data_IF_780448673359
#
_entry.id   IF_780448673359
#
_cell.length_a   1.000
_cell.length_b   1.000
_cell.length_c   1.000
_cell.angle_alpha   90.00
_cell.angle_beta   90.00
_cell.angle_gamma   90.00
#
_symmetry.space_group_name_H-M   'P 1'
#
loop_
_entity.id
_entity.type
_entity.pdbx_description
1 polymer ?
#
# COMPACT_ATOMS: atom_id res chain seq x y z
N UNK A 1 -48.20 -21.40 13.68
CA UNK A 1 -47.47 -20.65 14.86
C UNK A 1 -47.31 -21.38 16.21
N UNK A 2 -45.72 -21.12 16.46
CA UNK A 2 -45.45 -21.94 17.66
C UNK A 2 -45.93 -21.05 19.17
N UNK A 3 -45.80 -21.95 19.66
CA UNK A 3 -47.34 -21.76 21.40
C UNK A 3 -46.03 -21.66 22.77
N UNK A 4 -44.84 -22.50 22.69
CA UNK A 4 -44.25 -22.32 23.64
C UNK A 4 -42.85 -22.11 23.46
N UNK A 5 -41.87 -21.99 24.16
CA UNK A 5 -40.76 -21.82 24.07
C UNK A 5 -39.80 -22.77 23.44
N UNK A 6 -40.01 -23.67 24.22
CA UNK A 6 -39.42 -25.09 23.29
C UNK A 6 -39.56 -25.25 22.02
N UNK A 7 -40.57 -24.90 21.26
CA UNK A 7 -41.23 -25.23 19.90
C UNK A 7 -39.94 -23.87 19.05
N UNK A 8 -39.78 -22.95 19.76
CA UNK A 8 -38.70 -21.94 18.99
C UNK A 8 -36.88 -22.34 19.37
N UNK A 9 -36.76 -22.81 19.88
CA UNK A 9 -35.31 -23.51 20.15
C UNK A 9 -35.32 -25.00 19.34
N UNK A 10 -36.19 -25.41 19.00
CA UNK A 10 -36.23 -26.66 18.26
C UNK A 10 -36.19 -26.25 16.57
N UNK A 11 -37.00 -25.07 16.43
CA UNK A 11 -36.79 -24.42 14.94
C UNK A 11 -35.18 -23.80 15.21
N UNK A 12 -34.61 -23.22 15.68
CA UNK A 12 -33.07 -22.84 15.72
C UNK A 12 -32.48 -23.84 15.29
N UNK A 13 -32.58 -24.61 15.90
CA UNK A 13 -31.63 -26.20 15.95
C UNK A 13 -32.15 -26.55 14.74
N UNK A 14 -33.29 -26.33 14.09
CA UNK A 14 -33.68 -26.63 12.32
C UNK A 14 -32.58 -25.75 11.37
N UNK A 15 -32.38 -24.91 11.68
CA UNK A 15 -31.48 -24.24 10.92
C UNK A 15 -30.13 -24.54 10.40
N UNK A 16 -29.48 -24.30 9.58
CA UNK A 16 -28.07 -24.37 9.07
C UNK A 16 -26.92 -23.60 10.11
N UNK A 17 -26.35 -23.74 10.41
CA UNK A 17 -25.09 -22.90 11.30
C UNK A 17 -24.19 -22.54 10.52
N UNK A 18 -24.19 -22.28 9.14
CA UNK A 18 -23.34 -21.43 8.67
C UNK A 18 -24.54 -20.92 7.56
N UNK A 19 -24.58 -19.34 7.94
CA UNK A 19 -25.54 -18.81 7.26
C UNK A 19 -24.59 -18.03 5.81
N UNK A 20 -26.03 -18.08 4.70
CA UNK A 20 -25.36 -16.94 3.86
C UNK A 20 -25.48 -15.85 3.36
N UNK A 21 -24.42 -15.05 2.81
CA UNK A 21 -24.53 -13.92 3.26
C UNK A 21 -25.72 -12.86 2.54
N UNK A 22 -26.29 -13.60 1.47
CA UNK A 22 -28.10 -13.01 1.16
C UNK A 22 -28.50 -13.11 2.40
N UNK A 23 -28.95 -13.64 3.50
CA UNK A 23 -29.62 -13.83 4.72
C UNK A 23 -29.50 -12.04 5.09
N UNK A 24 -28.14 -11.50 5.08
CA UNK A 24 -28.17 -9.90 5.60
C UNK A 24 -28.73 -8.91 4.63
N UNK A 25 -28.67 -9.54 3.46
CA UNK A 25 -29.21 -8.70 2.40
C UNK A 25 -27.74 -8.21 1.28
N UNK A 26 -26.78 -9.27 1.48
CA UNK A 26 -25.43 -9.24 1.22
C UNK A 26 -25.28 -9.63 -0.54
N UNK A 27 -24.63 -9.30 -1.20
CA UNK A 27 -24.05 -10.23 -2.66
C UNK A 27 -23.33 -11.59 -1.86
N UNK A 28 -23.40 -12.43 -2.86
CA UNK A 28 -22.45 -14.23 -2.73
C UNK A 28 -21.44 -13.30 -2.14
N UNK A 29 -20.74 -12.63 -3.44
CA UNK A 29 -19.15 -11.62 -3.43
C UNK A 29 -18.85 -11.84 -1.90
N UNK A 30 -19.50 -11.06 -1.11
CA UNK A 30 -19.18 -11.00 0.45
C UNK A 30 -18.36 -11.58 1.33
N UNK A 31 -18.91 -13.34 0.95
CA UNK A 31 -18.40 -14.33 1.66
C UNK A 31 -16.99 -14.08 0.70
N UNK A 32 -16.65 -13.82 -0.34
CA UNK A 32 -15.59 -14.27 -0.91
C UNK A 32 -14.33 -13.23 -0.39
N UNK A 33 -15.23 -11.65 -0.14
CA UNK A 33 -14.15 -10.91 0.46
C UNK A 33 -14.17 -11.50 2.09
N UNK A 34 -14.80 -11.82 2.22
CA UNK A 34 -14.35 -12.05 3.85
C UNK A 34 -13.71 -13.11 3.78
N UNK A 35 -13.52 -14.64 3.45
CA UNK A 35 -12.19 -14.96 3.28
C UNK A 35 -11.05 -14.79 3.01
N UNK A 36 -11.12 -13.93 1.80
CA UNK A 36 -10.07 -13.25 1.43
C UNK A 36 -9.32 -12.20 2.65
N UNK A 37 -9.95 -11.13 3.41
CA UNK A 37 -9.70 -10.56 4.29
C UNK A 37 -9.07 -11.71 6.04
N UNK A 38 -9.42 -12.52 5.66
CA UNK A 38 -9.18 -13.60 6.94
C UNK A 38 -8.20 -13.82 6.46
N UNK A 39 -8.01 -14.81 5.07
CA UNK A 39 -6.48 -15.14 5.29
C UNK A 39 -5.37 -13.78 5.06
N UNK A 40 -5.74 -13.05 4.47
CA UNK A 40 -4.97 -11.58 4.79
C UNK A 40 -4.80 -11.73 6.49
N UNK A 41 -5.17 -11.55 7.22
CA UNK A 41 -4.81 -11.41 8.62
C UNK A 41 -4.42 -12.51 9.27
N UNK A 42 -4.07 -13.34 8.31
CA UNK A 42 -3.76 -14.71 8.98
C UNK A 42 -1.97 -14.92 8.38
N UNK A 43 -2.02 -14.46 7.19
CA UNK A 43 -0.78 -14.17 6.66
C UNK A 43 0.08 -12.98 7.46
N UNK A 44 -0.60 -11.66 7.48
CA UNK A 44 0.13 -10.97 8.11
C UNK A 44 0.58 -10.96 10.02
N UNK A 45 -0.21 -11.93 10.56
CA UNK A 45 0.38 -12.58 11.52
C UNK A 45 1.23 -13.22 12.16
N UNK A 46 1.44 -13.92 10.73
CA UNK A 46 2.36 -14.79 10.02
C UNK A 46 3.95 -14.17 10.07
N UNK A 47 4.06 -13.02 8.86
CA UNK A 47 5.20 -12.32 8.92
C UNK A 47 5.47 -11.43 10.16
N UNK A 48 4.19 -10.65 11.04
CA UNK A 48 4.53 -10.17 12.30
C UNK A 48 5.43 -11.48 13.51
N UNK A 49 4.91 -12.51 13.45
CA UNK A 49 5.86 -13.24 14.15
C UNK A 49 7.55 -13.82 13.85
N UNK A 50 7.49 -13.24 12.68
CA UNK A 50 9.04 -13.62 12.15
C UNK A 50 10.32 -12.34 12.56
N UNK A 51 10.96 -13.47 13.14
CA UNK A 51 12.19 -12.42 14.02
C UNK A 51 12.62 -11.30 13.51
N UNK A 52 12.62 -10.10 13.28
CA UNK A 52 13.32 -9.19 12.79
C UNK A 52 14.70 -8.85 12.89
N UNK A 53 14.91 -9.16 13.51
CA UNK A 53 16.97 -9.31 14.45
C UNK A 53 17.49 -10.64 14.30
N UNK A 54 16.96 -11.72 13.76
CA UNK A 54 17.70 -12.85 13.60
C UNK A 54 17.72 -13.28 12.51
N UNK A 55 19.04 -13.04 11.67
CA UNK A 55 19.74 -13.69 10.99
C UNK A 55 20.87 -13.45 10.47
N UNK A 56 21.67 -12.83 11.37
CA UNK A 56 23.05 -12.35 10.90
C UNK A 56 24.01 -13.80 10.80
N UNK A 57 23.82 -14.52 10.26
CA UNK A 57 25.21 -16.15 9.63
C UNK A 57 24.70 -15.83 7.86
N UNK A 58 25.24 -14.87 7.29
CA UNK A 58 25.66 -15.02 5.56
C UNK A 58 24.53 -14.13 4.64
N UNK A 59 23.53 -13.86 5.06
CA UNK A 59 22.72 -12.89 4.20
C UNK A 59 23.22 -11.15 3.82
N UNK A 60 22.93 -11.04 2.98
CA UNK A 60 23.23 -9.08 2.65
C UNK A 60 22.06 -8.91 3.93
N UNK A 61 22.74 -7.28 4.81
CA UNK A 61 21.96 -7.13 5.49
C UNK A 61 21.36 -6.15 5.11
N UNK A 62 19.98 -5.72 6.16
CA UNK A 62 18.47 -5.65 5.89
C UNK A 62 18.22 -4.09 5.47
N UNK A 63 19.40 -3.13 5.70
CA UNK A 63 19.83 -2.13 5.11
C UNK A 63 20.17 -1.98 3.92
N UNK A 64 20.80 -2.93 3.94
CA UNK A 64 21.52 -3.21 2.37
C UNK A 64 20.59 -3.35 1.65
N UNK A 65 19.49 -4.64 1.80
CA UNK A 65 18.63 -4.75 0.57
C UNK A 65 17.46 -3.83 0.32
N UNK A 66 17.14 -2.66 0.99
CA UNK A 66 16.09 -1.92 1.31
C UNK A 66 17.15 -0.14 0.45
N UNK A 67 18.43 -0.41 0.71
CA UNK A 67 18.50 0.66 -0.21
C UNK A 67 18.96 0.04 -1.22
N UNK A 68 19.24 -1.00 -1.92
CA UNK A 68 18.88 -1.34 -3.47
C UNK A 68 17.54 -1.47 -3.99
N UNK A 69 17.03 -1.56 -3.53
CA UNK A 69 15.26 -1.27 -3.31
C UNK A 69 15.21 -0.07 -3.63
N UNK A 70 15.41 0.90 -2.79
CA UNK A 70 15.53 2.54 -3.03
C UNK A 70 15.98 3.03 -4.38
N UNK A 71 17.22 2.41 -4.19
CA UNK A 71 18.25 3.12 -5.69
C UNK A 71 17.39 2.89 -6.93
N UNK A 72 16.90 1.21 -7.07
CA UNK A 72 15.95 1.04 -8.03
C UNK A 72 14.83 1.88 -8.32
N UNK A 73 13.92 1.64 -7.04
CA UNK A 73 12.92 2.90 -7.23
C UNK A 73 13.32 4.42 -7.56
N UNK A 74 13.70 5.04 -7.01
CA UNK A 74 14.98 6.35 -7.50
C UNK A 74 15.24 6.27 -8.96
N UNK A 75 15.58 4.98 -9.42
CA UNK A 75 16.00 5.69 -11.24
C UNK A 75 14.76 5.34 -11.81
N UNK A 76 13.31 4.54 -11.39
CA UNK A 76 12.32 4.43 -12.27
C UNK A 76 11.49 5.84 -12.03
N UNK A 77 11.66 6.67 -11.18
CA UNK A 77 11.09 7.70 -10.59
C UNK A 77 10.95 8.34 -12.02
N UNK A 78 9.51 9.40 -12.22
CA UNK A 78 9.89 9.60 -13.42
C UNK A 78 10.22 11.44 -12.80
N UNK A 79 11.44 12.30 -13.84
CA UNK A 79 11.48 13.83 -13.13
C UNK A 79 10.26 14.22 -13.28
N UNK A 80 10.59 15.13 -12.17
CA UNK A 80 9.56 16.25 -11.56
C UNK A 80 9.17 17.43 -12.83
N UNK A 81 7.77 17.65 -12.91
CA UNK A 81 7.39 18.14 -13.86
C UNK A 81 7.61 19.62 -14.03
N UNK A 82 7.88 20.25 -15.53
CA UNK A 82 8.17 21.72 -15.27
C UNK A 82 6.57 22.60 -14.80
N UNK A 83 6.76 23.65 -13.92
CA UNK A 83 5.04 23.77 -13.71
C UNK A 83 5.01 25.01 -14.71
N UNK A 84 5.85 25.41 -15.58
CA UNK A 84 5.82 26.53 -16.45
C UNK A 84 5.47 26.24 -17.90
N UNK A 85 6.26 24.80 -18.33
CA UNK A 85 5.84 24.27 -19.86
C UNK A 85 4.23 23.99 -19.68
N UNK A 86 3.87 22.94 -18.13
CA UNK A 86 2.69 22.85 -18.65
C UNK A 86 1.26 23.78 -18.34
N UNK A 87 1.68 24.78 -17.62
CA UNK A 87 1.17 26.14 -17.42
C UNK A 87 0.68 26.44 -19.11
N UNK A 88 1.62 26.81 -19.94
CA UNK A 88 1.82 27.36 -21.21
C UNK A 88 0.80 26.36 -22.22
N UNK A 89 1.42 25.30 -21.75
CA UNK A 89 0.53 24.23 -22.45
C UNK A 89 -1.28 24.03 -22.67
N UNK A 90 -1.78 23.92 -21.17
CA UNK A 90 -2.68 24.10 -21.13
C UNK A 90 -3.60 25.44 -21.20
N UNK A 91 -2.65 26.55 -21.36
CA UNK A 91 -3.32 27.81 -21.54
C UNK A 91 -3.28 27.90 -23.41
N UNK A 92 -2.73 27.19 -23.97
CA UNK A 92 -3.13 26.90 -25.21
C UNK A 92 -4.15 25.95 -25.63
N UNK A 93 -4.49 24.76 -25.24
CA UNK A 93 -6.24 24.63 -25.22
C UNK A 93 -6.96 24.57 -24.77
N UNK A 94 -6.82 25.83 -24.03
CA UNK A 94 -8.11 26.66 -23.54
C UNK A 94 -7.98 26.33 -21.86
N UNK A 95 -7.69 27.45 -21.49
CA UNK A 95 -7.72 27.26 -19.94
C UNK A 95 -8.65 26.95 -18.87
N UNK A 96 -9.78 27.73 -19.41
CA UNK A 96 -10.95 27.34 -18.27
C UNK A 96 -12.74 26.42 -18.92
N UNK A 97 -11.06 24.93 -20.16
CA UNK A 97 -12.47 23.87 -20.37
C UNK A 97 -12.18 22.89 -19.02
N UNK A 98 -13.60 22.20 -18.31
CA UNK A 98 -13.42 21.87 -17.38
C UNK A 98 -12.27 20.16 -17.11
N UNK A 99 -12.04 19.93 -18.47
CA UNK A 99 -10.84 18.66 -18.38
C UNK A 99 -9.80 19.16 -18.08
N UNK A 100 -9.01 20.59 -18.30
CA UNK A 100 -7.96 21.06 -18.33
C UNK A 100 -7.40 21.60 -17.29
N UNK A 101 -8.65 22.40 -16.30
CA UNK A 101 -8.64 22.54 -14.78
C UNK A 101 -8.39 20.92 -14.13
N UNK A 102 -9.12 19.98 -14.78
CA UNK A 102 -9.05 18.44 -13.62
C UNK A 102 -7.47 18.25 -13.84
N UNK A 103 -7.00 18.15 -15.13
CA UNK A 103 -5.84 17.58 -15.41
C UNK A 103 -4.88 18.31 -14.86
N UNK A 104 -5.21 19.85 -15.00
CA UNK A 104 -3.30 20.64 -13.97
C UNK A 104 -3.99 20.45 -12.66
N UNK A 105 -5.39 19.99 -12.17
CA UNK A 105 -5.03 19.85 -10.19
C UNK A 105 -4.68 17.97 -10.22
N UNK A 106 -4.73 17.60 -10.67
CA UNK A 106 -4.43 15.68 -10.63
C UNK A 106 -2.78 16.04 -10.66
N UNK A 107 -2.12 16.92 -12.07
CA UNK A 107 -1.01 16.61 -12.27
C UNK A 107 -0.13 17.53 -10.90
N UNK A 108 -0.79 18.33 -10.32
CA UNK A 108 -0.38 19.69 -9.45
C UNK A 108 -0.27 18.40 -7.89
N UNK A 109 -1.04 17.16 -8.29
CA UNK A 109 -1.34 16.41 -7.05
C UNK A 109 -0.34 15.58 -7.09
N UNK A 110 -0.02 14.66 -8.30
CA UNK A 110 0.90 13.48 -8.40
C UNK A 110 2.00 14.69 -8.45
N UNK A 111 2.89 15.40 -8.66
CA UNK A 111 3.70 16.05 -7.80
C UNK A 111 4.13 16.14 -6.80
N UNK A 112 3.28 16.46 -5.74
CA UNK A 112 3.52 16.24 -4.62
C UNK A 112 3.65 14.93 -3.81
N UNK A 113 3.03 13.79 -4.69
CA UNK A 113 3.32 12.47 -4.21
C UNK A 113 4.79 12.04 -4.43
N UNK A 114 4.69 12.49 -5.98
CA UNK A 114 6.70 12.40 -6.19
C UNK A 114 7.35 12.77 -5.52
N UNK A 115 7.19 14.41 -5.14
CA UNK A 115 8.55 14.60 -4.16
C UNK A 115 8.45 14.02 -3.02
N UNK A 116 7.40 13.72 -2.21
CA UNK A 116 7.31 12.98 -0.76
C UNK A 116 8.19 11.79 -1.03
N UNK A 117 7.53 11.24 -2.00
CA UNK A 117 8.39 9.49 -2.24
C UNK A 117 9.63 9.91 -2.50
N UNK A 118 10.54 10.85 -3.22
CA UNK A 118 11.73 11.03 -3.37
C UNK A 118 12.76 11.71 -2.72
N UNK A 119 12.01 12.43 -1.83
CA UNK A 119 12.41 13.00 -0.45
C UNK A 119 12.81 11.72 0.68
N UNK A 120 11.78 11.16 0.52
CA UNK A 120 11.93 9.89 1.72
C UNK A 120 12.85 8.54 1.22
N UNK A 121 12.90 8.47 0.28
CA UNK A 121 13.36 7.69 -0.49
C UNK A 121 15.56 7.99 -0.17
N UNK A 122 15.53 8.92 -0.76
CA UNK A 122 16.80 10.10 -0.61
C UNK A 122 17.35 9.82 0.97
N UNK A 123 16.34 10.41 2.02
CA UNK A 123 16.47 10.53 3.21
C UNK A 123 16.91 8.45 3.71
N UNK A 124 16.08 8.00 3.29
CA UNK A 124 16.14 6.74 3.74
C UNK A 124 18.18 6.48 3.70
N UNK A 125 18.41 6.40 2.02
CA UNK A 125 19.38 6.07 1.50
C UNK A 125 20.74 7.13 2.84
N UNK A 126 20.87 8.21 2.90
CA UNK A 126 21.34 8.52 3.72
C UNK A 126 21.41 8.60 4.80
N UNK A 127 20.28 7.72 5.72
CA UNK A 127 20.25 7.37 6.78
C UNK A 127 21.02 6.31 6.93
N UNK A 128 20.64 5.38 5.62
CA UNK A 128 21.31 3.77 5.90
C UNK A 128 23.18 4.46 5.91
N UNK A 129 23.41 5.04 5.33
CA UNK A 129 25.12 5.28 5.25
C UNK A 129 25.75 5.82 6.45
N UNK A 130 24.40 6.28 7.11
CA UNK A 130 24.92 6.82 8.73
C UNK A 130 25.06 8.96 8.76
N UNK A 131 24.60 9.41 7.26
CA UNK A 131 25.05 10.72 7.76
C UNK A 131 23.95 11.58 7.78
N UNK A 132 22.50 11.15 7.93
CA UNK A 132 21.32 11.31 8.41
C UNK A 132 21.11 10.23 10.07
N UNK A 133 20.54 11.53 10.82
CA UNK A 133 19.79 10.37 11.94
C UNK A 133 18.89 9.18 11.74
N UNK A 134 18.82 8.23 11.93
CA UNK A 134 17.48 6.96 11.83
C UNK A 134 16.13 7.14 12.27
N UNK A 135 15.23 8.06 12.12
CA UNK A 135 14.45 8.96 12.94
C UNK A 135 13.56 7.54 12.79
N UNK A 136 11.94 7.41 13.80
CA UNK A 136 11.23 6.03 14.28
C UNK A 136 10.61 6.10 12.85
N UNK A 137 10.33 7.08 12.48
CA UNK A 137 9.50 7.33 10.68
C UNK A 137 9.92 6.80 9.45
N UNK A 138 11.56 6.49 9.52
CA UNK A 138 12.30 6.34 8.69
C UNK A 138 12.78 4.72 8.92
N UNK A 139 12.74 4.51 10.58
CA UNK A 139 12.73 3.38 10.48
C UNK A 139 11.42 2.39 10.51
N UNK A 140 10.24 2.51 10.26
CA UNK A 140 9.30 2.46 10.48
C UNK A 140 8.75 2.14 8.82
N UNK A 141 9.59 2.91 8.18
CA UNK A 141 9.41 3.02 6.32
C UNK A 141 10.26 1.43 5.88
N UNK A 142 11.83 1.84 6.49
CA UNK A 142 12.69 0.35 6.05
C UNK A 142 12.06 -0.82 6.12
N UNK A 143 11.12 -1.11 7.83
CA UNK A 143 10.24 -2.16 8.01
C UNK A 143 9.66 -2.28 6.96
N UNK A 144 8.60 -1.56 6.98
CA UNK A 144 7.34 -1.51 5.48
C UNK A 144 7.96 -1.81 4.31
N UNK A 145 9.54 -1.64 3.47
CA UNK A 145 10.30 -1.64 2.48
C UNK A 145 10.60 -2.91 2.38
N UNK A 146 11.34 -3.45 3.62
CA UNK A 146 11.66 -4.99 3.95
C UNK A 146 10.64 -5.97 3.75
N UNK A 147 9.35 -5.85 4.42
CA UNK A 147 8.10 -6.57 4.34
C UNK A 147 7.53 -6.52 3.12
N UNK A 148 7.86 -6.08 2.06
CA UNK A 148 7.02 -5.52 1.32
C UNK A 148 5.89 -4.81 1.08
N UNK A 149 5.82 -3.82 1.87
CA UNK A 149 4.79 -3.25 2.54
C UNK A 149 5.17 -1.83 1.83
N UNK A 150 4.02 -0.99 1.46
CA UNK A 150 4.02 0.81 1.22
C UNK A 150 3.82 0.99 2.59
N UNK A 151 5.11 2.21 3.14
CA UNK A 151 5.31 3.49 3.78
C UNK A 151 3.89 3.86 3.90
N UNK A 152 3.37 4.16 5.62
CA UNK A 152 2.33 5.00 5.59
C UNK A 152 2.30 6.46 5.40
N UNK A 153 3.55 6.91 5.37
CA UNK A 153 4.15 8.34 5.19
C UNK A 153 3.34 8.44 3.82
N UNK A 154 3.64 7.52 2.87
CA UNK A 154 2.94 7.85 1.61
C UNK A 154 1.75 7.75 1.58
N UNK A 155 0.88 7.14 2.35
CA UNK A 155 -0.73 6.79 2.16
C UNK A 155 -1.13 8.01 2.71
N UNK A 156 -0.25 8.75 3.91
CA UNK A 156 -1.34 9.99 4.38
C UNK A 156 -1.39 11.44 3.46
N UNK A 157 -0.85 11.33 2.71
CA UNK A 157 -0.23 12.25 1.46
C UNK A 157 -1.36 12.62 0.09
N UNK A 158 -2.34 11.50 0.54
CA UNK A 158 -3.52 11.50 -0.22
C UNK A 158 -3.81 10.26 -0.85
N UNK A 159 -4.94 9.41 -0.04
CA UNK A 159 -5.33 7.92 -0.72
C UNK A 159 -5.40 8.05 -2.24
N UNK A 160 -5.84 8.44 -2.97
CA UNK A 160 -6.80 8.58 -4.14
C UNK A 160 -5.54 8.63 -4.92
N UNK A 161 -4.99 9.88 -5.31
CA UNK A 161 -4.00 9.85 -6.47
C UNK A 161 -2.99 8.83 -5.81
N UNK A 162 -2.46 8.57 -5.38
CA UNK A 162 -1.81 7.36 -4.64
C UNK A 162 -1.76 6.11 -5.13
N UNK A 163 -3.31 6.00 -4.88
CA UNK A 163 -3.42 4.53 -5.57
C UNK A 163 -3.40 4.22 -6.89
N UNK A 164 -3.02 4.43 -8.04
CA UNK A 164 -2.76 4.38 -9.22
C UNK A 164 -1.00 4.70 -9.37
N UNK A 165 -0.50 5.38 -8.38
CA UNK A 165 0.80 5.19 -8.44
C UNK A 165 1.74 3.68 -7.43
N UNK A 166 0.88 3.48 -6.56
CA UNK A 166 0.84 2.50 -5.72
C UNK A 166 0.76 1.29 -6.54
N UNK A 167 -0.25 1.38 -7.16
CA UNK A 167 -0.80 -0.21 -8.03
C UNK A 167 0.41 -0.98 -8.87
N UNK A 168 1.62 0.42 -9.58
CA UNK A 168 2.54 -0.18 -9.91
C UNK A 168 3.64 0.01 -8.95
N UNK A 169 4.01 0.95 -7.96
CA UNK A 169 5.09 0.47 -6.87
C UNK A 169 4.68 -0.56 -5.92
N UNK A 170 3.71 -0.92 -5.74
CA UNK A 170 3.75 -2.26 -4.45
C UNK A 170 3.76 -3.70 -5.39
N UNK A 171 2.98 -3.68 -6.88
CA UNK A 171 3.42 -4.69 -7.70
C UNK A 171 4.89 -5.02 -8.29
N UNK A 172 5.78 -3.87 -8.57
CA UNK A 172 7.44 -3.75 -8.50
C UNK A 172 7.74 -4.52 -6.83
N UNK A 173 7.62 -3.92 -5.98
CA UNK A 173 7.70 -4.26 -4.52
C UNK A 173 7.69 -5.74 -4.77
N UNK A 174 6.30 -6.09 -4.77
CA UNK A 174 5.98 -7.26 -4.61
C UNK A 174 6.39 -8.69 -5.61
N UNK A 175 6.72 -8.15 -6.82
CA UNK A 175 7.69 -8.87 -7.90
C UNK A 175 8.77 -9.61 -7.26
N UNK A 176 9.47 -8.56 -6.41
CA UNK A 176 10.89 -8.34 -5.93
C UNK A 176 11.37 -8.93 -5.22
N UNK A 177 10.71 -8.73 -4.19
CA UNK A 177 10.32 -9.64 -2.76
C UNK A 177 10.04 -11.50 -3.24
N UNK A 178 9.12 -12.04 -3.89
CA UNK A 178 9.03 -13.06 -4.87
C UNK A 178 10.69 -13.69 -5.13
N UNK A 179 11.37 -12.74 -5.20
CA UNK A 179 13.13 -13.52 -6.12
C UNK A 179 13.78 -13.52 -4.94
N UNK A 180 13.77 -13.58 -3.76
CA UNK A 180 14.26 -13.92 -2.62
C UNK A 180 13.79 -15.09 -2.30
N UNK A 181 13.00 -16.26 -2.62
CA UNK A 181 12.28 -17.56 -1.93
C UNK A 181 12.46 -18.50 -3.03
N UNK A 182 13.27 -18.15 -4.33
CA UNK A 182 13.31 -19.22 -5.46
C UNK A 182 15.27 -19.31 -5.62
#
# INVERSE_FOLDING_TARGET
MCKGQSDYIEYIHQLPGTDSPEVFGLHPNADITYQINTAKAILDTILSMQPKEGGDRGGESREAVVSGLANDMLSKLPADYIQHEIREALQRMGAILPMNIFLRQELDRMQRVLKVVRQTLQDLHLAIEGTIIMSTSLRDMLDAMYDARVPEQWLKVRPFSFFYITKGLAKDIKKRGNKKTA
#
